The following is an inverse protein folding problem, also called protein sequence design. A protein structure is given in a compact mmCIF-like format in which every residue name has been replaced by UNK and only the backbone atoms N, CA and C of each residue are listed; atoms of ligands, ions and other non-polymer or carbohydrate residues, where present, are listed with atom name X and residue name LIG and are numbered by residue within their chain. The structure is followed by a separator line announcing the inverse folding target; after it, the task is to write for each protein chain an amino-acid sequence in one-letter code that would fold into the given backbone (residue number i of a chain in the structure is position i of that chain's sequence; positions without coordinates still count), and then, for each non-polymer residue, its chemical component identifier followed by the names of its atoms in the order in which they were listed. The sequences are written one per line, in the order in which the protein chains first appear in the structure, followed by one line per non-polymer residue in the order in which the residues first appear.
data_IF_521598200376
#
_entry.id   IF_521598200376
#
_cell.length_a   1.000
_cell.length_b   1.000
_cell.length_c   1.000
_cell.angle_alpha   90.00
_cell.angle_beta   90.00
_cell.angle_gamma   90.00
#
_symmetry.space_group_name_H-M   'P 1'
#
loop_
_entity.id
_entity.type
_entity.pdbx_description
1 polymer ?
#
# COMPACT_ATOMS: atom_id res chain seq x y z
N UNK A 1 15.37 7.85 43.28
CA UNK A 1 15.64 7.92 42.32
C UNK A 1 15.97 6.88 41.08
N UNK A 2 15.70 5.47 41.05
CA UNK A 2 14.64 4.77 39.81
C UNK A 2 13.35 5.28 39.49
N UNK A 3 12.43 5.83 40.50
CA UNK A 3 11.12 6.03 39.49
C UNK A 3 10.79 7.38 38.76
N UNK A 4 11.75 8.53 39.14
CA UNK A 4 12.38 9.67 38.63
C UNK A 4 12.97 9.73 37.14
N UNK A 5 13.82 8.97 36.96
CA UNK A 5 14.43 8.16 35.96
C UNK A 5 13.44 7.66 34.72
N UNK A 6 12.10 6.52 35.26
CA UNK A 6 11.14 6.26 34.33
C UNK A 6 10.13 7.05 33.97
N UNK A 7 9.84 8.03 34.35
CA UNK A 7 8.82 9.15 34.23
C UNK A 7 9.29 10.43 33.42
N UNK A 8 11.08 10.42 33.56
CA UNK A 8 12.08 11.27 32.70
C UNK A 8 11.75 10.41 31.37
N UNK A 9 12.19 9.52 31.26
CA UNK A 9 11.84 8.17 30.00
C UNK A 9 10.82 8.37 29.12
N UNK A 10 9.71 8.39 30.07
CA UNK A 10 8.10 7.84 29.14
C UNK A 10 7.59 9.29 28.92
N UNK A 11 8.21 10.44 29.72
CA UNK A 11 7.77 11.88 28.88
C UNK A 11 9.03 12.16 27.79
N UNK A 12 10.02 11.52 27.75
CA UNK A 12 10.96 12.05 26.55
C UNK A 12 10.28 10.77 25.12
N UNK A 13 10.21 9.90 25.16
CA UNK A 13 9.40 8.92 24.20
C UNK A 13 7.98 9.67 23.70
N UNK A 14 7.06 9.81 24.54
CA UNK A 14 6.07 10.61 24.38
C UNK A 14 6.25 12.04 23.59
N UNK A 15 6.70 12.72 23.91
CA UNK A 15 7.46 14.28 23.42
C UNK A 15 8.22 13.46 21.92
N UNK A 16 8.86 12.74 21.82
CA UNK A 16 9.43 12.38 20.44
C UNK A 16 8.93 11.95 19.81
N UNK A 17 7.74 10.60 20.05
CA UNK A 17 6.45 9.93 19.32
C UNK A 17 5.93 11.18 18.92
N UNK A 18 4.96 12.42 19.96
CA UNK A 18 4.55 13.27 19.19
C UNK A 18 5.02 14.11 18.27
N UNK A 19 6.70 14.74 18.32
CA UNK A 19 6.89 15.28 17.07
C UNK A 19 7.04 14.54 16.19
N UNK A 20 7.17 13.40 15.90
CA UNK A 20 7.00 12.50 14.67
C UNK A 20 5.58 12.55 14.56
N UNK A 21 4.86 12.32 15.12
CA UNK A 21 3.54 12.12 14.50
C UNK A 21 2.95 13.39 13.71
N UNK A 22 3.16 14.35 14.28
CA UNK A 22 2.98 15.81 14.61
C UNK A 22 3.83 16.88 13.12
N UNK A 23 4.69 16.21 12.64
CA UNK A 23 5.34 16.42 11.83
C UNK A 23 4.76 17.06 10.38
N UNK A 24 4.85 17.89 10.09
CA UNK A 24 4.17 18.24 8.66
C UNK A 24 5.55 17.75 7.43
N UNK A 25 5.32 17.67 6.25
CA UNK A 25 5.84 17.23 4.95
C UNK A 25 5.54 18.17 3.65
N UNK A 26 6.10 19.25 3.29
CA UNK A 26 5.74 20.28 2.44
C UNK A 26 5.37 19.69 1.05
N UNK A 27 4.71 19.41 0.53
CA UNK A 27 4.92 19.22 -0.82
C UNK A 27 4.49 20.59 -1.53
N UNK A 28 5.23 20.35 -3.14
CA UNK A 28 4.78 21.47 -3.82
C UNK A 28 3.62 21.57 -4.82
N UNK A 29 2.99 22.58 -4.90
CA UNK A 29 1.51 22.93 -5.31
C UNK A 29 1.40 21.73 -6.71
N UNK A 30 2.61 21.49 -7.33
CA UNK A 30 2.41 21.18 -9.08
C UNK A 30 2.50 19.75 -8.09
N UNK A 31 2.85 19.23 -7.67
CA UNK A 31 3.03 17.54 -7.37
C UNK A 31 1.51 17.07 -6.81
N UNK A 32 0.72 17.91 -6.73
CA UNK A 32 -0.56 17.73 -6.27
C UNK A 32 -2.08 17.73 -7.62
N UNK A 33 -0.98 18.05 -8.89
CA UNK A 33 -2.05 18.55 -10.05
C UNK A 33 -1.74 17.07 -10.97
N UNK A 34 -3.12 16.84 -11.61
CA UNK A 34 -3.38 15.44 -12.18
C UNK A 34 -3.04 15.84 -13.98
N UNK A 35 -2.47 15.54 -14.74
CA UNK A 35 -2.56 15.47 -15.87
C UNK A 35 -3.88 15.57 -16.36
N UNK A 36 -4.47 14.68 -15.89
CA UNK A 36 -5.73 14.05 -16.51
C UNK A 36 -6.46 14.44 -15.77
N UNK A 37 -7.71 14.70 -15.80
CA UNK A 37 -9.01 15.19 -15.33
C UNK A 37 -9.72 14.31 -14.71
N UNK A 38 -10.02 13.57 -13.73
CA UNK A 38 -11.71 12.34 -13.34
C UNK A 38 -12.41 12.50 -13.95
N UNK A 39 -13.14 13.10 -14.44
CA UNK A 39 -14.16 13.37 -15.27
C UNK A 39 -13.95 12.81 -17.00
N UNK A 40 -12.40 12.91 -17.19
CA UNK A 40 -12.13 12.72 -18.68
C UNK A 40 -11.68 10.93 -18.88
N UNK A 41 -11.66 10.41 -17.50
CA UNK A 41 -11.31 8.95 -17.20
C UNK A 41 -12.55 7.82 -16.37
N UNK A 42 -12.78 6.60 -17.18
CA UNK A 42 -13.72 5.66 -16.67
C UNK A 42 -13.70 5.45 -15.12
N UNK A 43 -14.77 5.82 -14.56
CA UNK A 43 -15.06 5.25 -13.21
C UNK A 43 -14.77 3.79 -12.72
N UNK A 44 -15.17 2.96 -13.75
CA UNK A 44 -15.45 1.51 -13.88
C UNK A 44 -13.95 1.07 -13.89
N UNK A 45 -12.72 1.91 -14.43
CA UNK A 45 -11.40 1.80 -14.53
C UNK A 45 -11.00 1.45 -13.06
N UNK A 46 -11.47 3.08 -12.15
CA UNK A 46 -10.95 3.42 -10.79
C UNK A 46 -11.81 2.02 -10.08
N UNK A 47 -12.87 1.53 -10.04
CA UNK A 47 -13.88 0.37 -9.40
C UNK A 47 -12.29 -0.63 -9.13
N UNK A 48 -12.22 -0.88 -10.37
CA UNK A 48 -10.99 -2.22 -10.95
C UNK A 48 -10.18 -2.14 -10.13
N UNK A 49 -9.07 -1.07 -10.35
CA UNK A 49 -7.90 -0.26 -9.64
C UNK A 49 -8.44 -0.27 -7.95
N UNK A 50 -9.04 -0.06 -7.30
CA UNK A 50 -9.70 -0.12 -6.05
C UNK A 50 -10.02 -1.52 -5.54
N UNK A 51 -10.75 -2.39 -6.05
CA UNK A 51 -11.05 -3.44 -6.03
C UNK A 51 -9.45 -5.25 -6.07
N UNK A 52 -9.31 -4.56 -7.13
CA UNK A 52 -8.66 -5.83 -7.38
C UNK A 52 -6.96 -5.46 -8.22
N UNK A 53 -6.48 -4.38 -7.89
CA UNK A 53 -5.32 -4.28 -7.94
C UNK A 53 -4.64 -3.41 -6.63
N UNK A 54 -4.92 -2.08 -6.54
CA UNK A 54 -4.77 -1.72 -5.37
C UNK A 54 -5.25 -2.28 -4.29
N UNK A 55 -6.43 -2.78 -3.97
CA UNK A 55 -7.15 -3.59 -2.80
C UNK A 55 -7.43 -2.33 -1.75
N UNK A 56 -8.07 -1.16 -2.04
CA UNK A 56 -8.17 -0.28 -1.10
C UNK A 56 -9.65 -1.03 0.07
N UNK A 57 -10.37 -1.60 -0.54
CA UNK A 57 -11.28 -2.22 0.78
C UNK A 57 -10.49 -3.40 1.85
N UNK A 58 -9.19 -3.79 1.47
CA UNK A 58 -8.84 -4.58 2.16
C UNK A 58 -8.53 -3.58 3.68
N UNK A 59 -7.96 -2.95 3.66
CA UNK A 59 -7.77 -1.67 4.85
C UNK A 59 -8.92 -0.63 4.97
N UNK A 60 -9.43 -0.16 4.08
CA UNK A 60 -10.77 0.25 4.02
C UNK A 60 -12.46 0.01 4.62
N UNK A 61 -12.65 -1.40 4.57
CA UNK A 61 -13.68 -2.51 4.54
C UNK A 61 -14.52 -2.40 3.24
N UNK A 62 -15.27 -3.37 3.11
CA UNK A 62 -16.07 -4.09 1.67
C UNK A 62 -16.95 -2.26 1.60
N UNK A 63 -17.23 -1.74 1.91
CA UNK A 63 -17.93 -0.55 1.37
C UNK A 63 -17.21 0.86 1.99
N UNK A 64 -15.91 0.18 1.99
CA UNK A 64 -15.02 2.12 2.12
C UNK A 64 -14.86 2.89 2.75
N UNK A 65 -15.97 2.36 4.15
CA UNK A 65 -16.85 3.01 5.47
C UNK A 65 -15.73 3.14 6.47
N UNK A 66 -13.99 2.64 6.22
CA UNK A 66 -13.41 2.48 7.00
C UNK A 66 -13.57 0.79 7.92
N UNK A 67 -12.13 0.34 8.34
CA UNK A 67 -12.24 -0.95 9.13
C UNK A 67 -11.42 -0.41 10.33
N UNK A 68 -11.06 -1.64 11.09
CA UNK A 68 -10.20 -1.35 12.47
C UNK A 68 -9.38 -2.23 11.95
N UNK A 69 -7.98 -1.19 12.13
CA UNK A 69 -6.41 -2.20 11.80
C UNK A 69 -5.64 -2.27 13.06
N UNK A 70 -5.89 -1.73 14.36
CA UNK A 70 -5.61 -2.53 14.87
C UNK A 70 -6.30 -1.74 16.20
N UNK A 71 -6.57 -2.64 17.47
CA UNK A 71 -6.97 -2.75 18.88
C UNK A 71 -6.56 -3.17 19.49
N UNK A 72 -5.07 -2.81 20.57
CA UNK A 72 -4.54 -3.52 21.15
C UNK A 72 -3.44 -2.49 22.14
N UNK A 73 -3.86 -3.09 23.48
CA UNK A 73 -3.28 -1.92 24.74
C UNK A 73 -1.90 -1.66 24.07
N UNK A 74 -1.37 -2.35 23.86
CA UNK A 74 0.22 -1.54 23.63
C UNK A 74 0.71 -0.56 22.31
N UNK A 75 0.39 -1.64 20.95
CA UNK A 75 -0.01 -1.29 20.03
C UNK A 75 -0.58 0.44 19.89
N UNK A 76 -2.01 0.52 20.16
CA UNK A 76 -2.65 1.28 20.11
C UNK A 76 -4.37 1.01 19.05
N UNK A 77 -5.22 2.10 19.28
CA UNK A 77 -5.93 1.84 18.03
C UNK A 77 -5.71 2.29 16.74
N UNK A 78 -6.06 2.00 16.28
CA UNK A 78 -5.81 2.47 14.69
C UNK A 78 -6.95 1.98 13.70
N UNK A 79 -7.63 2.72 12.91
CA UNK A 79 -9.08 2.49 12.16
C UNK A 79 -8.16 3.05 10.90
N UNK A 80 -8.77 2.52 9.58
CA UNK A 80 -9.19 2.86 8.50
C UNK A 80 -9.61 4.19 7.97
N UNK A 81 -9.41 4.86 7.37
CA UNK A 81 -10.96 6.14 7.59
C UNK A 81 -11.99 5.62 6.44
N UNK A 82 -13.16 6.15 6.55
CA UNK A 82 -14.27 6.03 6.21
C UNK A 82 -14.13 6.63 4.67
N UNK A 83 -14.07 6.61 4.01
CA UNK A 83 -13.35 6.97 2.32
C UNK A 83 -15.10 7.77 1.98
N UNK A 84 -16.26 7.37 2.08
CA UNK A 84 -17.15 8.11 1.68
C UNK A 84 -17.61 9.43 1.75
N UNK A 85 -18.58 9.78 1.72
CA UNK A 85 -19.60 11.02 2.01
C UNK A 85 -19.85 11.09 2.68
N UNK A 86 -20.31 9.91 3.29
CA UNK A 86 -21.20 9.87 4.91
C UNK A 86 -20.24 10.52 5.75
N UNK A 87 -21.87 10.57 7.14
CA UNK A 87 -21.16 10.85 8.27
C UNK A 87 -19.76 10.00 8.72
N UNK A 88 -18.75 10.94 9.55
CA UNK A 88 -17.35 10.70 9.89
C UNK A 88 -16.85 10.18 8.57
N UNK A 89 -17.27 10.15 7.18
CA UNK A 89 -15.95 10.19 6.14
C UNK A 89 -15.39 11.00 5.55
N UNK A 90 -14.35 11.07 5.03
CA UNK A 90 -13.26 11.86 4.97
C UNK A 90 -13.70 12.54 3.02
N UNK A 91 -14.50 11.70 2.46
CA UNK A 91 -15.17 11.57 0.87
C UNK A 91 -15.64 13.12 1.25
N UNK A 92 -16.70 13.53 2.19
CA UNK A 92 -17.17 14.71 2.23
C UNK A 92 -16.62 16.20 1.85
N UNK A 93 -15.28 16.10 2.94
CA UNK A 93 -14.22 17.51 2.80
C UNK A 93 -13.47 17.39 2.04
N UNK A 94 -12.55 16.12 1.49
CA UNK A 94 -11.82 16.03 0.64
C UNK A 94 -11.86 16.69 -0.72
N UNK A 95 -10.76 17.65 -1.65
CA UNK A 95 -11.02 18.10 -2.53
C UNK A 95 -9.97 17.14 -3.70
N UNK A 96 -9.83 17.20 -4.36
CA UNK A 96 -8.81 16.53 -5.72
C UNK A 96 -7.43 16.02 -5.41
N UNK A 97 -6.95 17.61 -4.80
CA UNK A 97 -5.59 17.45 -4.07
C UNK A 97 -5.65 16.92 -2.90
N UNK A 98 -6.66 16.43 -2.31
CA UNK A 98 -6.68 16.02 -0.57
C UNK A 98 -6.14 14.04 -1.20
N UNK A 99 -6.63 13.93 -2.06
CA UNK A 99 -7.18 12.74 -2.86
C UNK A 99 -5.58 12.38 -3.61
N UNK A 100 -4.73 13.10 -3.80
CA UNK A 100 -3.39 12.99 -4.61
C UNK A 100 -2.57 13.00 -3.29
N UNK A 101 -2.85 13.87 -2.49
CA UNK A 101 -1.71 14.22 -1.31
C UNK A 101 -2.08 12.25 -0.50
N UNK A 102 -3.33 12.39 -0.20
CA UNK A 102 -3.38 10.60 0.70
C UNK A 102 -2.86 9.61 -0.40
N UNK A 103 -3.12 9.36 -1.63
CA UNK A 103 -3.09 8.52 -2.55
C UNK A 103 -1.43 7.97 -2.64
N UNK A 104 -0.65 9.26 -3.10
CA UNK A 104 0.43 9.05 -3.83
C UNK A 104 1.47 9.38 -2.81
N UNK A 105 1.26 10.55 -2.17
CA UNK A 105 2.37 10.80 -0.95
C UNK A 105 1.91 10.62 0.57
N UNK A 106 1.21 9.82 0.85
CA UNK A 106 0.48 9.45 1.99
C UNK A 106 0.36 10.44 3.08
N UNK A 107 -0.24 11.65 2.93
CA UNK A 107 -0.31 12.93 2.94
C UNK A 107 -1.59 13.05 3.65
N UNK A 108 -2.33 13.55 4.97
CA UNK A 108 -3.69 14.59 5.21
C UNK A 108 -3.50 15.72 4.58
N UNK A 109 -4.62 16.62 4.63
CA UNK A 109 -4.79 17.62 4.24
C UNK A 109 -4.06 18.64 5.27
N UNK A 110 -3.84 18.38 5.92
CA UNK A 110 -2.62 19.33 6.48
C UNK A 110 -1.20 18.67 7.10
N UNK A 111 -1.20 17.99 5.68
CA UNK A 111 0.61 17.91 5.86
C UNK A 111 1.19 16.70 6.43
N UNK A 112 0.41 16.17 7.50
CA UNK A 112 0.68 15.11 8.51
C UNK A 112 0.92 13.83 7.72
N UNK A 113 1.58 13.32 8.32
CA UNK A 113 1.98 11.81 7.61
C UNK A 113 0.31 10.96 8.18
N UNK A 114 -0.11 10.23 7.20
CA UNK A 114 -1.12 8.60 7.03
C UNK A 114 -0.52 8.22 8.01
N UNK A 115 -0.83 7.08 8.43
CA UNK A 115 -0.29 6.51 9.10
C UNK A 115 -0.71 4.65 8.48
N UNK A 116 0.20 3.94 8.42
CA UNK A 116 -0.25 2.60 7.76
C UNK A 116 -1.18 2.58 6.13
N UNK A 117 -0.86 3.64 5.43
CA UNK A 117 -1.62 4.16 4.15
C UNK A 117 -0.29 3.37 3.19
N UNK A 118 -0.56 2.63 2.39
CA UNK A 118 0.53 2.47 1.70
C UNK A 118 1.25 3.24 0.66
N UNK A 119 1.21 4.13 0.70
CA UNK A 119 1.35 5.50 -0.76
C UNK A 119 2.70 5.11 -1.48
N UNK A 120 3.43 4.21 -0.63
CA UNK A 120 5.11 3.48 -1.32
C UNK A 120 4.62 3.16 -2.60
N UNK A 121 3.91 2.17 -2.59
CA UNK A 121 3.65 1.48 -3.99
C UNK A 121 2.61 2.49 -4.80
N UNK A 122 1.53 2.96 -4.30
CA UNK A 122 0.21 3.76 -4.75
C UNK A 122 0.95 4.89 -5.42
N UNK A 123 1.94 5.53 -5.12
CA UNK A 123 3.04 6.56 -5.89
C UNK A 123 3.10 5.81 -7.61
N UNK A 124 2.91 4.70 -7.65
CA UNK A 124 3.43 4.37 -9.14
C UNK A 124 1.81 4.61 -9.62
N UNK A 125 0.81 4.56 -9.35
CA UNK A 125 -0.23 5.07 -10.35
C UNK A 125 -0.09 5.77 -11.15
N UNK A 126 -0.50 5.80 -12.81
CA UNK A 126 -0.52 6.60 -13.45
C UNK A 126 -1.35 7.93 -13.34
N UNK A 127 -1.09 9.19 -14.11
CA UNK A 127 -2.03 10.22 -13.68
C UNK A 127 -3.70 9.59 -14.10
N UNK A 128 -3.57 9.06 -15.03
CA UNK A 128 -5.11 8.39 -15.95
C UNK A 128 -5.90 7.75 -14.59
N UNK A 129 -4.79 6.47 -14.10
CA UNK A 129 -4.90 5.65 -13.36
C UNK A 129 -5.51 6.41 -11.81
N UNK A 130 -5.12 7.20 -11.58
CA UNK A 130 -5.19 7.64 -10.54
C UNK A 130 -6.46 8.58 -10.40
N UNK A 131 -6.46 9.11 -11.44
CA UNK A 131 -7.88 10.50 -11.87
C UNK A 131 -8.76 9.59 -12.21
N UNK A 132 -8.93 7.96 -12.30
CA UNK A 132 -9.89 7.33 -12.58
C UNK A 132 -10.33 6.57 -11.09
N UNK A 133 -9.30 6.63 -10.14
CA UNK A 133 -9.37 6.45 -8.62
C UNK A 133 -10.09 6.96 -8.19
N UNK A 134 -9.56 8.29 -8.23
CA UNK A 134 -10.24 9.39 -7.19
C UNK A 134 -11.78 9.63 -8.18
N UNK A 135 -12.23 10.00 -9.22
CA UNK A 135 -13.45 9.84 -9.50
C UNK A 135 -14.45 8.57 -9.44
N UNK A 136 -13.99 7.67 -8.81
CA UNK A 136 -14.61 6.56 -8.66
C UNK A 136 -15.14 6.73 -6.65
N UNK A 137 -13.99 7.24 -6.10
CA UNK A 137 -14.42 7.36 -4.77
C UNK A 137 -15.33 8.69 -4.71
N UNK A 138 -14.95 9.74 -5.58
CA UNK A 138 -15.87 10.52 -5.10
C UNK A 138 -17.59 10.32 -5.46
N UNK A 139 -17.13 9.05 -5.85
CA UNK A 139 -19.05 8.97 -6.58
C UNK A 139 -19.43 7.78 -5.85
N UNK A 140 -18.71 7.08 -4.44
CA UNK A 140 -19.07 6.44 -3.97
C UNK A 140 -20.18 6.95 -3.15
N UNK A 141 -21.46 5.74 -2.73
CA UNK A 141 -22.64 5.56 -2.25
C UNK A 141 -22.19 6.42 -0.71
N UNK A 142 -22.47 7.60 -0.10
CA UNK A 142 -22.81 7.17 1.40
C UNK A 142 -22.53 6.26 2.56
N UNK A 143 -21.88 6.28 3.11
CA UNK A 143 -22.22 5.29 4.09
C UNK A 143 -21.41 6.22 5.39
N UNK A 144 -22.92 6.00 6.37
CA UNK A 144 -22.19 6.41 7.66
C UNK A 144 -21.68 5.96 8.50
N UNK A 145 -20.48 6.16 9.17
CA UNK A 145 -19.40 5.60 9.97
C UNK A 145 -18.54 5.88 10.55
N UNK A 146 -18.57 6.99 11.96
CA UNK A 146 -17.64 7.36 12.41
C UNK A 146 -17.01 6.58 13.06
N UNK A 147 -15.72 6.91 13.37
CA UNK A 147 -14.55 6.52 13.81
C UNK A 147 -14.33 6.87 14.74
N UNK A 148 -13.66 6.03 15.96
CA UNK A 148 -12.82 6.57 17.18
C UNK A 148 -11.90 7.10 16.98
N UNK A 149 -11.19 8.59 17.81
CA UNK A 149 -10.42 8.61 17.15
C UNK A 149 -8.77 7.61 17.55
N UNK A 150 -7.99 7.44 16.60
CA UNK A 150 -6.94 6.73 16.66
C UNK A 150 -5.93 7.45 18.35
N UNK A 151 -5.65 6.41 18.52
CA UNK A 151 -4.98 6.17 19.86
C UNK A 151 -3.84 5.34 19.80
N UNK A 152 -2.11 6.08 19.36
CA UNK A 152 -1.09 5.27 20.03
C UNK A 152 -0.60 4.57 20.98
N UNK A 153 -0.39 3.54 21.06
CA UNK A 153 -0.53 2.82 21.98
C UNK A 153 1.09 3.07 22.56
N UNK A 154 1.83 2.43 23.94
CA UNK A 154 3.16 2.99 24.51
C UNK A 154 4.25 2.45 23.18
N UNK A 155 4.00 0.86 23.00
CA UNK A 155 5.22 0.28 22.59
C UNK A 155 5.38 0.90 20.96
N UNK A 156 3.67 1.38 20.24
CA UNK A 156 4.41 1.81 18.69
C UNK A 156 4.91 3.61 19.14
N UNK A 157 5.02 3.81 19.96
CA UNK A 157 5.32 4.93 20.79
C UNK A 157 6.78 5.27 20.83
N UNK A 158 7.45 3.89 21.57
CA UNK A 158 8.43 3.69 21.59
C UNK A 158 9.46 3.71 20.80
N UNK A 159 8.74 2.46 19.88
CA UNK A 159 9.50 2.33 18.34
C UNK A 159 9.25 3.37 17.51
N UNK A 160 7.90 4.77 17.62
CA UNK A 160 8.08 5.74 16.57
C UNK A 160 9.67 6.03 17.17
N UNK A 161 9.77 6.54 18.49
CA UNK A 161 11.00 7.57 18.83
C UNK A 161 12.33 7.13 19.09
N UNK A 162 12.23 5.52 18.81
CA UNK A 162 13.23 5.16 18.36
C UNK A 162 14.06 4.88 17.36
N UNK A 163 12.66 5.42 16.32
CA UNK A 163 13.14 5.22 14.58
C UNK A 163 13.18 3.78 14.22
N UNK A 164 12.62 2.76 15.05
CA UNK A 164 12.11 1.42 14.20
C UNK A 164 10.77 1.22 13.97
N UNK A 165 10.35 2.38 13.82
CA UNK A 165 9.15 2.27 12.86
C UNK A 165 8.79 3.03 11.76
N UNK A 166 10.14 2.94 10.74
CA UNK A 166 9.76 3.83 9.88
C UNK A 166 8.56 3.52 8.72
N UNK A 167 8.15 2.46 8.82
CA UNK A 167 6.80 1.83 7.56
C UNK A 167 5.41 2.02 8.37
N UNK A 168 5.49 2.46 9.43
CA UNK A 168 4.37 3.06 10.09
C UNK A 168 3.80 4.59 9.33
N UNK A 169 4.67 5.36 8.86
CA UNK A 169 4.50 6.27 7.76
C UNK A 169 4.22 6.53 6.57
N UNK A 170 3.04 7.18 6.27
CA UNK A 170 3.05 6.60 4.80
C UNK A 170 3.46 7.57 3.61
N UNK A 171 4.29 8.95 4.38
CA UNK A 171 4.36 9.93 3.90
C UNK A 171 5.64 9.74 3.03
N UNK A 172 6.14 10.15 1.55
CA UNK A 172 7.09 9.98 1.14
C UNK A 172 7.69 11.24 0.75
N UNK A 173 8.84 11.56 0.83
CA UNK A 173 9.35 12.69 0.06
C UNK A 173 9.08 13.01 -0.97
N UNK A 174 8.29 14.52 -1.42
CA UNK A 174 8.39 14.79 -2.70
C UNK A 174 9.42 14.81 -3.71
N UNK A 175 9.19 14.15 -4.83
CA UNK A 175 10.50 13.75 -5.79
C UNK A 175 11.82 12.35 -5.13
N UNK A 176 10.96 11.97 -4.13
CA UNK A 176 12.08 10.47 -3.91
C UNK A 176 11.38 9.64 -4.59
N UNK A 177 11.19 9.49 -5.87
CA UNK A 177 10.61 8.27 -6.64
C UNK A 177 10.88 9.36 -8.47
N UNK A 178 10.39 7.88 -9.24
CA UNK A 178 10.61 8.62 -10.67
C UNK A 178 9.07 9.55 -10.62
N UNK A 179 8.78 10.10 -11.82
CA UNK A 179 7.99 11.06 -11.63
C UNK A 179 6.86 10.51 -12.62
N UNK A 180 5.23 10.06 -11.98
CA UNK A 180 4.43 9.33 -12.62
C UNK A 180 4.65 9.37 -14.07
N UNK A 181 3.75 8.50 -14.90
CA UNK A 181 3.69 8.18 -16.17
C UNK A 181 2.45 8.78 -16.56
N UNK A 182 1.59 10.05 -17.45
CA UNK A 182 0.33 10.17 -17.44
C UNK A 182 -0.49 9.12 -17.78
N UNK A 183 -0.10 7.73 -18.73
CA UNK A 183 -0.63 6.66 -19.12
C UNK A 183 0.33 5.90 -19.17
N UNK A 184 -0.37 4.30 -18.25
CA UNK A 184 -0.21 2.72 -19.02
C UNK A 184 -0.72 2.46 -19.40
N UNK A 185 -0.37 2.08 -20.56
CA UNK A 185 -1.06 0.90 -22.05
C UNK A 185 -1.87 -0.76 -21.45
N UNK A 186 -2.84 -1.17 -20.91
CA UNK A 186 -3.14 -2.27 -20.39
C UNK A 186 -2.59 -3.10 -21.94
N UNK A 187 -1.84 -3.81 -21.58
CA UNK A 187 -1.55 -4.69 -22.98
C UNK A 187 -0.83 -6.00 -21.95
N UNK A 188 -0.63 -7.64 -22.61
CA UNK A 188 0.12 -8.31 -22.06
C UNK A 188 1.85 -8.45 -22.11
N UNK A 189 2.60 -7.15 -21.71
CA UNK A 189 3.42 -6.77 -21.71
C UNK A 189 4.23 -6.82 -20.31
N UNK A 190 5.42 -7.26 -20.24
CA UNK A 190 6.46 -7.12 -19.10
C UNK A 190 6.38 -5.04 -18.42
N UNK A 191 5.97 -4.02 -19.61
CA UNK A 191 6.08 -3.08 -18.72
C UNK A 191 4.81 -2.71 -18.18
N UNK A 192 3.39 -3.31 -18.71
CA UNK A 192 2.47 -3.44 -17.99
C UNK A 192 2.47 -4.40 -16.70
N UNK A 193 2.97 -5.41 -16.37
CA UNK A 193 3.14 -6.03 -15.61
C UNK A 193 4.23 -5.88 -14.50
N UNK A 194 4.99 -4.65 -14.96
CA UNK A 194 5.99 -4.55 -14.10
C UNK A 194 4.75 -3.25 -13.34
N UNK A 195 4.40 -2.32 -14.09
CA UNK A 195 3.40 -1.36 -13.14
C UNK A 195 2.38 -1.81 -12.39
N UNK A 196 1.95 -3.25 -12.45
CA UNK A 196 0.71 -3.91 -11.99
C UNK A 196 1.73 -4.58 -10.28
N UNK A 197 2.60 -4.97 -10.50
CA UNK A 197 3.15 -5.30 -9.55
C UNK A 197 3.59 -3.95 -8.99
N UNK A 198 4.14 -3.57 -9.29
CA UNK A 198 4.56 -1.52 -8.56
C UNK A 198 3.03 -1.34 -7.53
N UNK A 199 2.59 -1.12 -8.68
CA UNK A 199 0.83 -0.70 -7.73
C UNK A 199 0.18 -1.86 -6.88
N UNK A 200 0.11 -2.51 -6.86
CA UNK A 200 -0.92 -3.86 -6.36
C UNK A 200 0.32 -4.29 -5.37
N UNK A 201 1.88 -3.89 -4.90
CA UNK A 201 2.28 -3.75 -3.25
C UNK A 201 2.89 -5.04 -3.38
N UNK A 202 2.99 -5.85 -4.79
CA UNK A 202 3.55 -7.42 -4.95
C UNK A 202 5.01 -7.03 -3.83
N UNK A 203 6.11 -6.05 -4.10
CA UNK A 203 7.30 -5.44 -3.69
C UNK A 203 7.18 -5.44 -1.75
N UNK A 204 5.95 -5.01 -1.04
CA UNK A 204 5.79 -4.97 0.31
C UNK A 204 6.37 -6.23 0.69
N UNK A 205 5.90 -7.24 0.66
CA UNK A 205 6.41 -8.44 1.04
C UNK A 205 7.20 -9.04 0.17
N UNK A 206 7.50 -9.45 -1.19
CA UNK A 206 8.28 -10.28 -1.85
C UNK A 206 9.93 -9.64 -1.88
N UNK A 207 10.26 -8.09 -1.30
CA UNK A 207 11.23 -7.18 -1.68
C UNK A 207 11.01 -6.52 -2.64
N UNK A 208 11.81 -5.42 -2.90
CA UNK A 208 12.02 -4.51 -3.96
C UNK A 208 12.62 -5.64 -5.35
N UNK A 209 13.65 -6.51 -5.08
CA UNK A 209 13.77 -7.30 -6.36
C UNK A 209 12.75 -8.52 -6.67
N UNK A 210 12.13 -8.78 -5.97
CA UNK A 210 11.22 -10.15 -5.70
C UNK A 210 11.76 -11.26 -5.28
N UNK A 211 12.91 -10.74 -4.87
CA UNK A 211 13.46 -12.07 -4.21
C UNK A 211 12.94 -13.04 -3.08
N UNK A 212 12.19 -12.46 -2.38
CA UNK A 212 11.63 -12.92 -1.23
C UNK A 212 12.09 -13.17 0.38
N UNK A 213 11.95 -14.01 0.97
CA UNK A 213 12.64 -14.00 2.06
C UNK A 213 11.92 -13.08 3.38
N UNK A 214 12.29 -13.47 4.60
CA UNK A 214 12.16 -12.83 5.57
C UNK A 214 11.95 -10.95 5.83
N UNK A 215 10.99 -10.31 6.13
CA UNK A 215 10.59 -9.27 6.22
C UNK A 215 11.43 -8.94 7.80
N UNK A 216 11.82 -7.52 7.33
CA UNK A 216 12.23 -7.24 8.60
C UNK A 216 10.92 -7.34 9.79
N UNK A 217 10.29 -7.04 9.88
CA UNK A 217 8.70 -7.15 10.25
C UNK A 217 8.27 -8.29 10.80
N UNK A 218 8.18 -8.96 10.12
CA UNK A 218 7.92 -10.49 9.68
C UNK A 218 8.14 -11.26 11.50
N UNK A 219 6.77 -11.77 12.05
CA UNK A 219 6.69 -12.10 13.42
C UNK A 219 7.50 -13.97 13.40
N UNK A 220 7.77 -14.32 14.57
CA UNK A 220 8.59 -15.60 14.69
C UNK A 220 7.67 -16.56 14.23
N UNK A 221 7.87 -17.46 12.86
CA UNK A 221 7.38 -18.51 12.67
C UNK A 221 6.23 -18.05 11.89
N UNK A 222 6.45 -17.03 11.12
CA UNK A 222 5.30 -16.54 9.65
C UNK A 222 6.70 -17.51 8.60
N UNK A 223 6.38 -17.66 7.34
CA UNK A 223 6.58 -18.46 6.16
C UNK A 223 6.98 -17.08 5.75
N UNK A 224 8.54 -17.31 5.12
CA UNK A 224 8.56 -16.13 4.17
C UNK A 224 8.47 -15.89 3.10
N UNK A 225 7.83 -14.83 2.21
CA UNK A 225 7.73 -14.95 1.34
C UNK A 225 8.26 -15.71 0.39
N UNK A 226 8.15 -16.00 -0.97
CA UNK A 226 8.66 -16.99 -1.90
C UNK A 226 9.35 -15.60 -2.46
N UNK A 227 10.38 -16.52 -3.31
CA UNK A 227 10.78 -15.74 -5.05
C UNK A 227 10.29 -16.04 -5.91
N UNK A 228 9.98 -14.88 -5.96
CA UNK A 228 8.67 -14.78 -7.80
C UNK A 228 9.82 -14.71 -8.80
N UNK A 229 11.58 -14.52 -8.45
CA UNK A 229 12.17 -14.56 -10.05
C UNK A 229 12.29 -15.83 -10.43
N UNK A 230 12.84 -16.04 -11.65
CA UNK A 230 12.73 -17.07 -12.73
C UNK A 230 13.46 -18.51 -12.16
N UNK A 231 14.32 -18.33 -11.49
CA UNK A 231 14.99 -19.43 -10.68
C UNK A 231 14.25 -19.71 -9.34
N UNK A 232 13.35 -18.93 -8.70
CA UNK A 232 12.77 -18.90 -7.95
C UNK A 232 11.36 -20.13 -7.82
N UNK A 233 10.61 -20.03 -6.89
CA UNK A 233 8.98 -20.59 -6.89
C UNK A 233 8.78 -21.15 -8.10
N UNK A 234 8.45 -20.01 -8.50
CA UNK A 234 7.77 -19.57 -9.90
C UNK A 234 8.56 -20.61 -11.18
N UNK A 235 9.59 -21.20 -11.10
CA UNK A 235 10.50 -21.85 -11.74
C UNK A 235 9.66 -22.86 -12.53
N UNK A 236 8.70 -23.92 -12.32
CA UNK A 236 7.96 -25.15 -12.42
C UNK A 236 7.03 -24.51 -12.75
N UNK A 237 6.03 -23.45 -12.39
CA UNK A 237 4.87 -23.08 -12.54
C UNK A 237 4.60 -22.84 -14.12
N UNK A 238 3.25 -23.22 -14.52
CA UNK A 238 3.11 -23.04 -15.54
C UNK A 238 2.45 -21.60 -15.27
N UNK A 239 1.81 -20.96 -16.35
CA UNK A 239 1.03 -19.79 -16.29
C UNK A 239 -0.62 -19.65 -16.12
N UNK A 240 -0.76 -21.16 -16.32
CA UNK A 240 -1.92 -21.30 -15.23
C UNK A 240 -2.19 -22.08 -13.82
N UNK A 241 -1.08 -22.57 -13.06
CA UNK A 241 -0.83 -21.98 -11.79
C UNK A 241 -0.86 -21.12 -11.46
N UNK A 242 0.08 -20.20 -11.91
CA UNK A 242 -0.05 -18.73 -11.86
C UNK A 242 -0.98 -18.14 -11.50
N UNK A 243 -2.20 -18.55 -12.50
CA UNK A 243 -3.14 -17.61 -12.54
C UNK A 243 -4.37 -18.61 -11.89
N UNK A 244 -4.01 -19.56 -11.27
CA UNK A 244 -4.89 -20.22 -10.42
C UNK A 244 -4.62 -19.26 -8.76
N UNK A 245 -3.26 -19.48 -8.55
CA UNK A 245 -2.83 -19.11 -7.47
C UNK A 245 -3.44 -17.83 -7.19
N UNK A 246 -3.16 -16.61 -8.17
CA UNK A 246 -3.77 -15.19 -7.96
C UNK A 246 -5.78 -15.15 -7.67
N UNK A 247 -6.49 -16.52 -8.32
CA UNK A 247 -8.13 -16.05 -8.52
C UNK A 247 -8.13 -17.08 -7.43
N UNK A 248 -7.72 -18.44 -6.87
CA UNK A 248 -8.00 -19.39 -5.71
C UNK A 248 -7.58 -19.79 -4.88
N UNK A 249 -6.29 -18.85 -4.65
CA UNK A 249 -4.90 -19.88 -3.48
C UNK A 249 -4.25 -20.75 -3.82
N UNK A 250 -4.43 -21.53 -4.68
CA UNK A 250 -4.25 -22.83 -5.16
C UNK A 250 -2.64 -23.47 -5.69
N UNK A 251 -1.87 -23.21 -5.02
CA UNK A 251 -0.38 -23.64 -5.54
C UNK A 251 -0.61 -24.98 -6.53
N UNK A 252 0.45 -25.30 -7.55
CA UNK A 252 0.66 -26.71 -8.11
C UNK A 252 0.70 -27.87 -6.98
N UNK A 253 -0.45 -28.50 -7.82
CA UNK A 253 -0.65 -30.20 -6.96
C UNK A 253 -1.56 -29.79 -5.71
N UNK A 254 -2.46 -28.68 -5.72
CA UNK A 254 -3.60 -28.23 -5.26
C UNK A 254 -3.37 -27.81 -3.64
N UNK A 255 -2.47 -27.57 -2.63
CA UNK A 255 -2.14 -26.70 -1.93
C UNK A 255 -2.71 -25.38 -1.67
N UNK A 256 -3.15 -24.96 -0.48
CA UNK A 256 -3.43 -23.81 -0.99
C UNK A 256 -2.60 -22.77 -0.30
N UNK A 257 -2.77 -21.65 -0.65
CA UNK A 257 -1.96 -20.55 -0.16
C UNK A 257 -3.01 -19.80 1.13
N UNK A 258 -2.20 -19.50 2.08
CA UNK A 258 -2.77 -18.98 3.48
C UNK A 258 -3.09 -17.56 2.72
N UNK A 259 -3.92 -17.03 3.36
CA UNK A 259 -4.67 -15.79 2.46
C UNK A 259 -4.46 -14.70 3.84
N UNK A 260 -4.41 -15.24 5.22
CA UNK A 260 -3.31 -14.31 6.37
C UNK A 260 -2.06 -13.87 5.41
N UNK A 261 -1.14 -14.72 4.72
CA UNK A 261 -0.12 -13.88 4.46
C UNK A 261 0.19 -13.66 3.30
N UNK A 262 -0.40 -14.30 2.07
CA UNK A 262 -0.52 -13.59 0.75
C UNK A 262 -2.06 -13.27 0.39
N UNK A 263 -2.27 -11.95 0.60
CA UNK A 263 -3.82 -11.63 0.62
C UNK A 263 -4.66 -11.96 -1.00
N UNK A 264 -4.54 -13.09 -1.84
CA UNK A 264 -4.54 -13.66 -2.75
C UNK A 264 -6.17 -13.04 -3.28
N UNK A 265 -7.31 -13.07 -2.22
CA UNK A 265 -8.25 -13.19 -2.38
C UNK A 265 -8.94 -11.56 -3.48
N UNK A 266 -7.78 -10.83 -2.59
CA UNK A 266 -7.75 -9.15 -3.35
C UNK A 266 -7.53 -8.92 -4.71
N UNK A 267 -6.59 -9.89 -5.13
CA UNK A 267 -6.53 -10.44 -6.80
C UNK A 267 -6.57 -11.09 -7.51
N UNK A 268 -7.91 -11.80 -6.98
CA UNK A 268 -8.84 -12.95 -7.58
C UNK A 268 -9.95 -12.46 -8.64
N UNK A 269 -10.06 -10.69 -8.47
CA UNK A 269 -10.65 -9.78 -9.49
C UNK A 269 -9.46 -9.27 -10.71
N UNK A 270 -8.62 -9.55 -10.65
CA UNK A 270 -7.63 -9.46 -11.95
C UNK A 270 -8.00 -9.96 -13.33
N UNK A 271 -8.06 -8.80 -14.39
CA UNK A 271 -8.34 -9.68 -15.64
C UNK A 271 -7.36 -10.85 -16.53
N UNK A 272 -7.68 -11.50 -17.27
CA UNK A 272 -6.72 -12.52 -17.87
C UNK A 272 -5.24 -11.79 -18.49
N UNK A 273 -5.86 -10.33 -18.63
CA UNK A 273 -4.80 -9.73 -19.57
C UNK A 273 -3.17 -9.21 -18.75
N UNK A 274 -4.02 -8.66 -17.58
CA UNK A 274 -3.04 -8.66 -15.81
C UNK A 274 -2.71 -9.26 -15.77
N UNK A 275 -3.09 -10.61 -15.16
CA UNK A 275 -2.39 -11.96 -15.10
C UNK A 275 -1.46 -12.20 -15.77
N UNK A 276 -1.79 -12.20 -17.31
CA UNK A 276 -0.97 -12.73 -18.60
C UNK A 276 0.83 -12.00 -18.26
N UNK A 277 0.23 -10.54 -17.75
CA UNK A 277 1.33 -9.45 -17.98
C UNK A 277 1.77 -9.49 -16.57
N UNK A 278 1.70 -9.54 -15.85
CA UNK A 278 1.71 -9.95 -14.60
C UNK A 278 3.32 -10.71 -14.65
N UNK A 279 2.63 -12.00 -15.20
CA UNK A 279 3.75 -13.84 -15.56
C UNK A 279 4.78 -13.21 -16.28
N UNK A 280 4.22 -12.17 -17.15
CA UNK A 280 5.15 -12.79 -18.53
C UNK A 280 6.44 -11.29 -18.22
N UNK A 281 6.27 -10.16 -17.02
CA UNK A 281 6.90 -9.63 -16.29
C UNK A 281 8.05 -10.42 -15.68
N UNK A 282 7.18 -11.15 -14.60
CA UNK A 282 8.04 -12.44 -13.58
C UNK A 282 9.09 -13.45 -14.38
N UNK A 283 8.54 -13.58 -15.85
CA UNK A 283 9.39 -14.19 -16.53
C UNK A 283 10.22 -13.45 -16.94
N UNK A 284 10.28 -12.50 -16.90
CA UNK A 284 11.51 -11.89 -17.73
C UNK A 284 12.71 -11.51 -16.51
N UNK A 285 12.52 -11.24 -15.53
CA UNK A 285 13.10 -10.40 -14.31
C UNK A 285 14.64 -11.65 -14.49
N UNK A 286 15.82 -10.85 -15.14
CA UNK A 286 17.32 -11.64 -14.79
C UNK A 286 17.46 -11.68 -13.08
N UNK A 287 18.04 -13.27 -13.37
CA UNK A 287 18.34 -14.02 -11.65
C UNK A 287 19.27 -13.08 -11.55
N UNK A 288 20.26 -11.88 -12.48
CA UNK A 288 21.11 -11.44 -11.87
C UNK A 288 21.08 -9.95 -11.36
N UNK A 289 20.18 -9.24 -11.89
CA UNK A 289 19.69 -7.69 -11.79
C UNK A 289 19.56 -7.86 -10.56
N UNK A 290 19.15 -8.76 -9.83
CA UNK A 290 18.57 -8.40 -8.23
C UNK A 290 19.65 -8.56 -7.11
N UNK A 291 20.84 -9.20 -7.33
CA UNK A 291 22.42 -8.48 -7.09
C UNK A 291 22.86 -7.55 -7.56
N UNK A 292 22.67 -7.08 -8.53
CA UNK A 292 23.28 -5.42 -8.97
C UNK A 292 22.59 -4.23 -7.82
N UNK A 293 20.88 -4.32 -8.03
CA UNK A 293 20.32 -3.60 -7.38
C UNK A 293 20.69 -3.43 -5.40
N UNK A 294 20.70 -5.10 -5.21
CA UNK A 294 20.89 -4.97 -4.04
C UNK A 294 22.87 -4.31 -3.75
N UNK A 295 23.49 -4.39 -4.73
CA UNK A 295 24.67 -3.95 -4.41
C UNK A 295 24.68 -2.54 -4.34
N UNK A 296 24.21 -1.54 -5.32
CA UNK A 296 23.84 0.13 -5.25
C UNK A 296 23.54 0.49 -4.03
N UNK A 297 22.73 -0.22 -3.59
CA UNK A 297 21.79 0.41 -2.52
C UNK A 297 22.28 -0.09 -0.86
N UNK A 298 24.04 -0.39 -1.04
CA UNK A 298 24.64 -0.68 0.26
C UNK A 298 25.95 0.27 -0.24
#
# INVERSE_FOLDING_TARGET
MLFGLMLGSGVAIHASSERALQRVVAIPPEALDLAVAPEAVGRERGRHLATAVAQCHFCHGSDLAGAELADDPLIGRLWASNLTAGRGGIGRHYERRDWVRAIRHGLAPDGRSLLLMPSAHLAALSDEDLASLIGWLEALPPVDAERPRRRVGWLARLAIATGRAPDLFAAREAGSGQAPERSVRAEATARYGRYLVDVGGCRVCHRDDLSGGLHPLSLPGEPPPPDLRPGGALAAWSREDFARAMREGTRPGGEPIDREYMPWPGFAGLSDLEIEAIWIYLRSLDVDEGRALASAMR
#
